data_IF_196174165042
#
_entry.id   IF_196174165042
#
_cell.length_a   1.000
_cell.length_b   1.000
_cell.length_c   1.000
_cell.angle_alpha   90.00
_cell.angle_beta   90.00
_cell.angle_gamma   90.00
#
_symmetry.space_group_name_H-M   'P 1'
#
loop_
_entity.id
_entity.type
_entity.pdbx_description
1 polymer ?
#
# COMPACT_ATOMS: atom_id res chain seq x y z
N UNK A 1 14.99 -4.36 -9.33
CA UNK A 1 13.48 -4.09 -9.10
C UNK A 1 12.75 -3.52 -9.96
N UNK A 2 13.35 -2.11 -10.24
CA UNK A 2 12.65 -1.40 -11.08
C UNK A 2 12.49 -1.73 -12.46
N UNK A 3 14.06 -1.86 -12.63
CA UNK A 3 14.79 -1.73 -14.57
C UNK A 3 14.25 -3.24 -14.86
N UNK A 4 14.97 -4.09 -14.00
CA UNK A 4 15.01 -5.60 -14.35
C UNK A 4 13.89 -6.25 -14.22
N UNK A 5 12.63 -5.71 -13.19
CA UNK A 5 11.30 -6.56 -12.93
C UNK A 5 10.21 -5.68 -13.35
N UNK A 6 10.18 -4.60 -13.18
CA UNK A 6 8.87 -3.67 -13.63
C UNK A 6 8.37 -3.33 -14.49
N UNK A 7 9.07 -2.82 -15.38
CA UNK A 7 9.79 -1.94 -16.72
C UNK A 7 8.99 -2.98 -17.60
N UNK A 8 10.21 -4.48 -17.69
CA UNK A 8 9.63 -5.23 -18.63
C UNK A 8 8.46 -5.85 -18.86
N UNK A 9 7.69 -5.78 -17.44
CA UNK A 9 6.33 -6.34 -17.23
C UNK A 9 5.46 -5.45 -17.17
N UNK A 10 5.45 -3.85 -18.00
CA UNK A 10 4.72 -3.01 -18.64
C UNK A 10 4.29 -2.13 -17.18
N UNK A 11 5.35 -1.90 -16.40
CA UNK A 11 4.72 -0.96 -15.58
C UNK A 11 5.36 -0.04 -16.31
N UNK A 12 5.17 1.25 -16.62
CA UNK A 12 5.32 2.40 -17.57
C UNK A 12 4.96 3.59 -17.06
N UNK A 13 4.23 3.71 -16.17
CA UNK A 13 3.44 5.08 -15.18
C UNK A 13 5.20 5.82 -14.74
N UNK A 14 5.61 6.58 -15.13
CA UNK A 14 6.65 7.45 -14.66
C UNK A 14 6.14 7.70 -12.87
N UNK A 15 5.34 8.05 -12.52
CA UNK A 15 5.13 8.66 -11.06
C UNK A 15 5.17 6.99 -10.23
N UNK A 16 4.31 6.17 -10.76
CA UNK A 16 4.74 5.04 -10.38
C UNK A 16 6.17 4.38 -9.86
N UNK A 17 6.64 4.35 -11.26
CA UNK A 17 8.11 3.90 -10.99
C UNK A 17 9.19 4.91 -10.26
N UNK A 18 8.82 5.95 -10.22
CA UNK A 18 9.76 6.60 -9.25
C UNK A 18 9.30 6.84 -7.48
N UNK A 19 8.08 6.24 -7.50
CA UNK A 19 7.78 5.88 -6.37
C UNK A 19 8.37 4.26 -5.96
N UNK A 20 8.25 4.06 -6.60
CA UNK A 20 8.72 1.99 -6.67
C UNK A 20 10.16 2.68 -6.34
N UNK A 21 10.82 3.46 -6.91
CA UNK A 21 12.61 3.90 -6.46
C UNK A 21 12.78 4.19 -5.19
N UNK A 22 11.66 4.68 -4.91
CA UNK A 22 12.28 5.86 -3.47
C UNK A 22 11.72 5.12 -2.43
N UNK A 23 10.60 4.49 -2.29
CA UNK A 23 10.15 3.87 -1.02
C UNK A 23 11.12 2.62 -0.82
N UNK A 24 11.87 2.68 0.43
CA UNK A 24 12.57 1.81 0.84
C UNK A 24 12.34 0.49 1.32
N UNK A 25 11.64 -0.22 0.41
CA UNK A 25 10.89 -1.71 1.13
C UNK A 25 11.17 -2.32 1.87
N UNK A 26 12.72 -2.57 2.57
CA UNK A 26 13.37 -3.11 3.49
C UNK A 26 12.97 -2.85 4.68
N UNK A 27 12.49 -1.90 5.00
CA UNK A 27 11.71 -1.20 5.75
C UNK A 27 10.44 -1.85 6.76
N UNK A 28 9.71 -1.90 5.56
CA UNK A 28 8.31 -3.03 5.54
C UNK A 28 8.16 -4.89 5.54
N UNK A 29 9.83 -4.87 6.11
CA UNK A 29 9.92 -6.29 5.98
C UNK A 29 10.65 -6.79 7.62
N UNK A 30 10.58 -7.79 8.44
CA UNK A 30 11.33 -8.26 9.27
C UNK A 30 12.64 -8.34 9.09
N UNK A 31 13.72 -7.48 9.64
CA UNK A 31 15.29 -7.59 9.43
C UNK A 31 15.88 -9.19 9.12
N UNK A 32 15.16 -10.46 9.26
CA UNK A 32 16.03 -11.47 8.49
C UNK A 32 15.62 -11.59 7.50
N UNK A 33 14.82 -10.70 6.56
CA UNK A 33 13.74 -10.68 5.25
C UNK A 33 14.49 -9.40 4.71
N UNK A 34 15.28 -8.66 5.16
CA UNK A 34 15.56 -7.56 4.55
C UNK A 34 16.38 -7.53 3.11
N UNK A 35 17.54 -9.03 3.12
CA UNK A 35 18.09 -9.28 2.12
C UNK A 35 17.37 -9.61 1.28
N UNK A 36 16.52 -9.81 0.99
CA UNK A 36 15.32 -10.48 -0.09
C UNK A 36 13.96 -9.48 -0.60
N UNK A 37 14.13 -8.25 0.09
CA UNK A 37 13.18 -7.28 0.27
C UNK A 37 12.71 -6.80 -1.44
N UNK A 38 14.01 -7.00 -1.82
CA UNK A 38 13.88 -6.54 -3.85
C UNK A 38 13.31 -7.42 -4.43
N UNK A 39 13.37 -8.65 -4.64
CA UNK A 39 12.88 -10.13 -5.01
C UNK A 39 11.50 -9.77 -5.31
N UNK A 40 11.12 -9.85 -6.72
CA UNK A 40 9.67 -9.83 -6.92
C UNK A 40 8.82 -11.37 -6.41
N UNK A 41 8.49 -11.02 -4.77
CA UNK A 41 7.88 -12.27 -4.72
C UNK A 41 7.28 -11.79 -3.37
N UNK A 42 6.01 -12.27 -2.59
CA UNK A 42 5.22 -11.80 -1.68
C UNK A 42 6.95 -11.93 -0.06
N UNK A 43 6.75 -11.50 0.76
CA UNK A 43 7.37 -11.41 1.52
C UNK A 43 6.40 -11.98 3.25
N UNK A 44 7.02 -12.57 3.99
CA UNK A 44 6.21 -13.06 5.60
C UNK A 44 5.92 -11.33 6.11
N UNK A 45 5.42 -11.48 6.79
CA UNK A 45 5.20 -9.60 7.78
C UNK A 45 4.77 -10.07 9.13
N UNK A 46 4.42 -11.51 9.47
CA UNK A 46 3.79 -11.80 10.68
C UNK A 46 2.39 -11.95 10.83
N UNK A 47 1.81 -12.24 11.70
CA UNK A 47 0.20 -12.15 11.96
C UNK A 47 -0.47 -13.28 10.38
N UNK A 48 0.14 -14.15 10.27
CA UNK A 48 -0.08 -14.84 8.97
C UNK A 48 -0.66 -14.45 7.10
N UNK A 49 0.14 -12.83 7.37
CA UNK A 49 -0.01 -12.01 6.30
C UNK A 49 1.19 -11.80 5.35
N UNK A 50 1.05 -10.96 4.18
CA UNK A 50 2.53 -11.02 3.95
C UNK A 50 2.62 -9.95 3.00
N UNK A 51 3.74 -8.89 2.53
CA UNK A 51 3.74 -8.33 2.14
C UNK A 51 3.68 -8.62 0.52
N UNK A 52 2.77 -7.75 -0.59
CA UNK A 52 2.57 -7.69 -1.60
C UNK A 52 4.03 -8.01 -2.64
N UNK A 53 3.95 -8.64 -3.78
CA UNK A 53 5.29 -8.55 -4.39
C UNK A 53 5.00 -7.31 -5.18
N UNK A 54 6.38 -6.80 -5.48
CA UNK A 54 6.69 -5.17 -5.84
C UNK A 54 5.99 -5.10 -7.17
N UNK A 55 5.89 -6.09 -8.03
CA UNK A 55 4.91 -6.02 -9.44
C UNK A 55 3.41 -6.24 -8.72
N UNK A 56 2.76 -6.40 -8.05
CA UNK A 56 1.53 -6.59 -7.85
C UNK A 56 1.23 -5.61 -7.17
N UNK A 57 1.92 -4.61 -6.72
CA UNK A 57 1.76 -3.28 -5.92
C UNK A 57 1.95 -1.76 -6.71
N UNK A 58 3.83 -1.78 -8.09
CA UNK A 58 3.46 -1.28 -9.10
C UNK A 58 2.23 -1.60 -10.14
N UNK A 59 1.78 -2.33 -10.23
CA UNK A 59 0.41 -2.56 -11.25
C UNK A 59 -0.82 -1.69 -10.24
N UNK A 60 -1.32 -2.14 -9.09
CA UNK A 60 -2.16 -1.67 -8.79
C UNK A 60 -2.11 -0.51 -9.02
N UNK A 61 -1.21 0.14 -8.12
CA UNK A 61 -0.41 1.54 -8.12
C UNK A 61 -0.72 2.32 -9.02
N UNK A 62 -0.28 1.69 -10.53
CA UNK A 62 -0.34 2.66 -11.79
C UNK A 62 -2.00 2.63 -12.53
N UNK A 63 -2.75 1.47 -11.84
CA UNK A 63 -4.08 1.10 -12.40
C UNK A 63 -5.08 2.73 -11.83
N UNK A 64 -4.72 3.03 -10.75
CA UNK A 64 -5.20 4.07 -10.15
C UNK A 64 -5.47 5.04 -10.59
N UNK A 65 -4.29 5.44 -11.84
CA UNK A 65 -3.71 7.00 -12.59
C UNK A 65 -3.49 7.66 -11.83
N UNK A 66 -2.83 7.86 -10.79
CA UNK A 66 -3.29 9.38 -9.64
C UNK A 66 -2.39 10.51 -10.57
N UNK A 67 -2.87 11.51 -9.97
CA UNK A 67 -2.12 12.65 -10.45
C UNK A 67 -1.58 13.79 -9.06
N UNK A 68 -1.52 13.22 -8.24
CA UNK A 68 -1.09 14.39 -6.78
C UNK A 68 -1.77 14.67 -6.23
N UNK A 69 -3.48 15.16 -6.48
CA UNK A 69 -4.28 15.42 -5.35
C UNK A 69 -5.47 14.68 -4.73
N UNK A 70 -5.41 13.25 -5.57
CA UNK A 70 -6.05 12.35 -4.58
C UNK A 70 -6.13 12.26 -3.30
N UNK A 71 -7.28 11.92 -3.05
CA UNK A 71 -7.40 10.90 -1.95
C UNK A 71 -7.76 9.88 -1.58
N UNK A 72 -6.84 9.33 -1.36
CA UNK A 72 -6.86 7.45 -1.68
C UNK A 72 -7.14 6.95 -0.38
N UNK A 73 -8.26 5.68 -0.67
CA UNK A 73 -8.65 4.34 0.60
C UNK A 73 -8.01 2.90 0.24
N UNK A 74 -6.71 2.98 0.71
CA UNK A 74 -6.36 1.33 1.18
C UNK A 74 -7.15 0.40 2.06
N UNK A 75 -7.71 -0.53 1.61
CA UNK A 75 -7.67 -1.60 2.78
C UNK A 75 -6.89 -2.77 2.61
N UNK A 76 -6.23 -2.52 3.86
CA UNK A 76 -5.53 -3.76 4.28
C UNK A 76 -3.70 -3.06 4.47
N UNK A 77 -3.88 -2.50 5.26
CA UNK A 77 -2.54 -1.70 5.64
C UNK A 77 -1.15 -3.02 5.74
N UNK A 78 -1.19 -4.06 5.99
CA UNK A 78 -0.32 -4.87 6.14
C UNK A 78 0.73 -4.06 6.86
N UNK A 79 1.95 -4.69 6.38
CA UNK A 79 3.33 -4.00 6.37
C UNK A 79 3.53 -1.95 6.31
N UNK A 80 2.15 -1.50 5.56
CA UNK A 80 2.56 -0.51 5.22
C UNK A 80 3.18 0.01 3.81
N UNK A 81 3.38 -0.70 3.30
CA UNK A 81 4.56 -0.34 1.94
C UNK A 81 3.34 0.13 0.88
N UNK A 82 2.27 -0.59 0.37
CA UNK A 82 1.92 0.08 -0.61
C UNK A 82 1.21 1.31 -0.49
N UNK A 83 0.72 1.59 1.41
CA UNK A 83 0.61 3.02 1.43
C UNK A 83 1.87 3.78 1.59
N UNK A 84 2.76 3.26 1.76
CA UNK A 84 3.88 3.90 1.68
C UNK A 84 4.15 4.69 -0.04
N UNK A 85 3.90 3.64 -0.75
CA UNK A 85 4.09 3.77 -2.29
C UNK A 85 3.21 5.17 -2.62
N UNK A 86 1.83 4.53 -2.49
CA UNK A 86 0.80 5.65 -2.73
C UNK A 86 0.66 6.38 -1.96
N UNK A 87 1.53 7.02 -0.97
CA UNK A 87 1.85 8.36 -0.14
C UNK A 87 2.71 9.25 -1.28
N UNK A 88 3.54 8.54 -1.96
CA UNK A 88 4.19 9.58 -3.16
C UNK A 88 3.94 10.25 -4.05
N UNK A 89 2.19 9.63 -4.72
CA UNK A 89 2.01 9.71 -5.84
C UNK A 89 0.29 10.54 -5.43
N UNK A 90 -0.08 10.71 -4.20
CA UNK A 90 -1.29 11.26 -4.02
C UNK A 90 -1.29 12.56 -2.74
N UNK A 91 -2.38 12.88 -2.55
CA UNK A 91 -2.44 14.34 -1.02
C UNK A 91 -2.40 13.28 -0.13
N UNK A 92 -3.27 12.22 -0.06
CA UNK A 92 -3.18 11.89 1.38
C UNK A 92 -3.70 10.35 1.23
N UNK A 93 -3.16 9.51 1.75
CA UNK A 93 -3.71 8.33 1.86
C UNK A 93 -4.37 7.66 3.40
N UNK A 94 -5.98 7.17 2.82
CA UNK A 94 -6.35 6.39 4.54
C UNK A 94 -6.08 5.20 3.55
N UNK A 95 -5.76 4.83 5.26
CA UNK A 95 -5.43 2.63 5.44
C UNK A 95 -6.38 2.35 6.33
N UNK A 96 -7.19 1.44 6.30
CA UNK A 96 -7.72 0.32 7.02
C UNK A 96 -6.91 -0.80 7.43
N UNK A 97 -6.33 -1.20 8.44
CA UNK A 97 -6.38 -2.87 9.36
C UNK A 97 -6.83 -3.61 10.18
N UNK A 98 -7.19 -4.69 10.05
CA UNK A 98 -7.76 -5.42 11.26
C UNK A 98 -7.02 -5.66 12.21
N UNK A 99 -5.68 -5.94 11.99
CA UNK A 99 -5.01 -6.25 12.68
C UNK A 99 -3.98 -5.43 14.00
N UNK A 100 -4.00 -5.49 14.55
CA UNK A 100 -3.30 -4.28 15.47
C UNK A 100 -2.06 -3.71 15.87
N UNK A 101 -1.41 -5.47 15.90
CA UNK A 101 -0.34 -6.27 15.49
C UNK A 101 0.61 -4.86 14.65
N UNK A 102 0.10 -5.32 13.07
CA UNK A 102 0.30 -4.86 12.20
C UNK A 102 0.35 -3.12 11.87
N UNK A 103 -0.80 -2.86 12.09
CA UNK A 103 -1.15 -1.75 12.06
C UNK A 103 0.23 -0.31 13.47
N UNK A 104 0.39 -0.99 14.28
CA UNK A 104 1.31 -0.89 15.02
C UNK A 104 2.68 -0.41 14.83
N UNK A 105 2.91 -1.70 13.63
CA UNK A 105 4.15 -1.58 12.96
C UNK A 105 4.53 -1.15 11.89
N UNK A 106 3.78 -0.79 11.22
CA UNK A 106 3.25 0.26 9.80
C UNK A 106 3.61 1.95 10.36
N UNK A 107 2.77 1.66 11.33
CA UNK A 107 2.70 3.32 12.10
C UNK A 107 4.54 3.48 12.13
N UNK A 108 4.95 2.57 13.07
CA UNK A 108 6.35 3.06 13.36
C UNK A 108 7.29 3.47 12.09
N UNK A 109 7.33 2.91 11.23
CA UNK A 109 7.76 2.95 9.77
C UNK A 109 7.24 4.16 9.26
N UNK A 110 5.98 4.20 9.08
CA UNK A 110 5.62 6.07 8.89
C UNK A 110 6.13 6.96 9.43
N UNK A 111 6.33 7.14 10.19
CA UNK A 111 7.19 7.51 11.39
C UNK A 111 8.31 8.05 11.34
N UNK A 112 9.35 6.73 11.20
CA UNK A 112 10.44 6.98 10.44
C UNK A 112 10.90 7.51 9.71
N UNK A 113 10.07 7.15 8.53
CA UNK A 113 10.22 7.68 7.17
C UNK A 113 9.37 9.20 7.18
N UNK A 114 9.05 9.34 7.86
CA UNK A 114 8.23 10.73 7.88
C UNK A 114 7.20 10.98 6.87
N UNK A 115 6.52 9.90 6.54
CA UNK A 115 4.79 9.70 5.49
C UNK A 115 3.85 10.54 6.71
N UNK A 116 3.87 11.59 6.73
CA UNK A 116 3.24 12.03 7.24
C UNK A 116 1.31 12.68 6.88
N UNK A 117 0.94 11.70 5.08
CA UNK A 117 0.09 12.20 4.39
C UNK A 117 -0.63 11.26 4.15
N UNK A 118 -0.45 9.95 5.26
CA UNK A 118 -0.94 8.67 5.77
C UNK A 118 -1.51 8.51 7.49
N UNK A 119 -2.86 8.72 6.87
CA UNK A 119 -3.79 8.48 8.33
C UNK A 119 -4.41 6.81 8.42
N UNK A 120 -3.92 6.55 9.20
CA UNK A 120 -4.02 5.58 9.60
C UNK A 120 -5.60 4.80 10.37
N UNK A 121 -6.22 3.62 10.10
CA UNK A 121 -7.37 3.42 11.21
C UNK A 121 -7.10 1.52 11.73
N UNK A 122 -7.38 1.13 12.89
CA UNK A 122 -8.00 -0.03 13.18
C UNK A 122 -9.35 -0.32 12.98
N UNK A 123 -9.74 -1.14 12.02
CA UNK A 123 -11.04 -1.06 12.21
C UNK A 123 -11.06 -2.67 10.81
N UNK A 124 -12.36 -2.59 10.41
CA UNK A 124 -13.07 -3.63 9.30
C UNK A 124 -13.15 -2.90 7.98
N UNK A 125 -12.13 -3.24 7.02
CA UNK A 125 -11.88 -2.49 6.05
C UNK A 125 -13.10 -3.29 4.92
N UNK A 126 -14.18 -3.76 5.08
CA UNK A 126 -15.14 -3.66 4.39
C UNK A 126 -16.24 -3.11 4.60
N UNK A 127 -16.43 -2.42 5.81
CA UNK A 127 -17.04 -1.10 5.99
C UNK A 127 -16.62 0.47 4.86
N UNK A 128 -15.70 -0.13 4.50
CA UNK A 128 -15.37 1.40 4.57
C UNK A 128 -15.06 2.46 5.23
N UNK A 129 -14.50 3.61 4.89
CA UNK A 129 -14.43 5.07 5.69
C UNK A 129 -15.15 6.33 5.71
N UNK A 130 -16.75 5.86 5.78
CA UNK A 130 -17.96 7.33 5.40
C UNK A 130 -17.77 8.52 6.10
N UNK A 131 -17.06 8.47 7.14
CA UNK A 131 -16.41 10.02 8.12
C UNK A 131 -15.28 10.39 7.23
N UNK A 132 -14.58 10.25 6.15
CA UNK A 132 -13.52 10.74 5.09
C UNK A 132 -13.74 10.60 4.16
N UNK A 133 -14.96 9.56 3.44
CA UNK A 133 -15.26 9.69 1.87
C UNK A 133 -15.77 11.74 1.40
N UNK A 134 -15.45 11.67 0.24
CA UNK A 134 -15.42 10.97 -0.62
C UNK A 134 -14.28 10.85 -1.13
N UNK A 135 -13.81 9.19 -1.67
CA UNK A 135 -11.93 8.46 -2.07
C UNK A 135 -12.18 8.60 -3.72
N UNK A 136 -11.28 9.49 -4.31
CA UNK A 136 -10.89 9.54 -5.83
C UNK A 136 -9.96 7.88 -6.49
N UNK A 137 -9.92 7.11 -5.19
CA UNK A 137 -9.21 5.96 -6.10
C UNK A 137 -9.39 5.05 -3.98
N UNK A 138 -9.31 4.01 -4.75
CA UNK A 138 -9.29 2.60 -4.06
C UNK A 138 -8.95 1.15 -4.23
N UNK A 139 -8.07 1.07 -3.31
CA UNK A 139 -7.19 -0.43 -3.27
C UNK A 139 -7.36 -1.06 -2.39
N UNK A 140 -7.52 -2.46 -2.36
CA UNK A 140 -7.78 -3.51 -1.49
C UNK A 140 -6.76 -4.61 -2.31
N UNK A 141 -6.40 -4.34 -0.99
CA UNK A 141 -4.65 -5.68 -0.82
C UNK A 141 -5.09 -7.31 -0.28
N UNK A 142 -6.10 -7.30 -0.27
CA UNK A 142 -6.93 -8.35 0.67
C UNK A 142 -7.90 -9.29 -0.18
N UNK A 143 -7.46 -10.40 -0.34
CA UNK A 143 -8.43 -10.89 -1.12
C UNK A 143 -10.05 -10.70 -0.49
N UNK A 144 -10.84 -11.34 -1.40
CA UNK A 144 -12.53 -11.29 -0.58
C UNK A 144 -12.87 -11.95 -1.63
N UNK A 145 -14.38 -12.58 -1.16
CA UNK A 145 -15.31 -13.13 -1.97
C UNK A 145 -16.17 -12.41 -3.10
N UNK A 146 -16.19 -11.23 -2.87
CA UNK A 146 -17.23 -9.97 -3.45
C UNK A 146 -16.60 -8.87 -3.13
N UNK A 147 -16.65 -8.06 -4.46
CA UNK A 147 -16.72 -6.60 -3.67
C UNK A 147 -17.40 -5.81 -2.77
N UNK A 148 -17.20 -5.21 -1.99
CA UNK A 148 -18.07 -5.05 -0.45
C UNK A 148 -18.92 -3.68 -1.36
N UNK A 149 -19.49 -3.81 -1.30
CA UNK A 149 -20.82 -2.43 -1.36
C UNK A 149 -20.45 -1.07 -0.92
N UNK A 150 -19.87 -1.07 0.83
CA UNK A 150 -19.72 -0.28 0.95
C UNK A 150 -18.63 0.71 0.47
N UNK A 151 -17.62 -0.20 0.19
CA UNK A 151 -16.61 0.55 -0.96
C UNK A 151 -16.98 1.24 -2.33
N UNK A 152 -17.91 0.90 -2.77
CA UNK A 152 -18.48 1.49 -4.21
C UNK A 152 -19.54 3.01 -3.44
N UNK A 153 -19.43 2.91 -2.38
CA UNK A 153 -20.70 3.73 -1.91
C UNK A 153 -19.58 5.20 -1.14
N UNK A 154 -18.09 4.99 -1.25
CA UNK A 154 -16.88 6.01 -0.49
C UNK A 154 -16.74 6.95 -1.28
#
# INVERSE_FOLDING_TARGET
MVEEQLIPRGISDPATLAAMRTVPRHFFVEDAMQARAYGDHPLPIGSGQTISQPYIVALMTQALRLKGHERVLEIGTGSGYQAAVLSRLCERVYTIERIDALLRQARKVFDRLRYYNIVSRIDDGTIGWPDQAPFDGIVVTAGGPKIPEPLLEQ
#
